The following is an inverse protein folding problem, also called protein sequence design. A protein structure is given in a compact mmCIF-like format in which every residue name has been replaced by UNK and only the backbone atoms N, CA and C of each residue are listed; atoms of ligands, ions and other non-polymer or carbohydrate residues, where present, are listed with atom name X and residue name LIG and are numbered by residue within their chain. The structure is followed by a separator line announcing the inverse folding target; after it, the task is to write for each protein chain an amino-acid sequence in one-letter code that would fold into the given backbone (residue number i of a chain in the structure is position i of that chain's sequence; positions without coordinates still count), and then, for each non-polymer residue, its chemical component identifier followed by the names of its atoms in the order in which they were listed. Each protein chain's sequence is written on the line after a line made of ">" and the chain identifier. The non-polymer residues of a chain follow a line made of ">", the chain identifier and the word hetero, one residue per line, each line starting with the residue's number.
data_IF_995368046637
#
_entry.id   IF_995368046637
#
_cell.length_a   1.000
_cell.length_b   1.000
_cell.length_c   1.000
_cell.angle_alpha   90.00
_cell.angle_beta   90.00
_cell.angle_gamma   90.00
#
_symmetry.space_group_name_H-M   'P 1'
#
loop_
_entity.id
_entity.type
_entity.pdbx_description
1 polymer ?
#
# COMPACT_ATOMS: atom_id res chain seq x y z
N UNK A 1 -25.26 17.01 -19.74
CA UNK A 1 -25.96 16.68 -18.25
C UNK A 1 -25.67 14.99 -18.07
N UNK A 2 -24.68 14.69 -17.38
CA UNK A 2 -24.64 13.10 -16.75
C UNK A 2 -25.44 13.36 -15.74
N UNK A 3 -25.96 12.28 -15.05
CA UNK A 3 -26.82 11.91 -14.21
C UNK A 3 -25.56 10.93 -12.78
N UNK A 4 -26.06 11.09 -11.95
CA UNK A 4 -25.46 10.87 -10.74
C UNK A 4 -25.57 9.52 -10.86
N UNK A 5 -27.02 8.55 -11.34
CA UNK A 5 -26.81 7.73 -11.82
C UNK A 5 -25.37 7.04 -12.93
N UNK A 6 -25.07 7.91 -13.55
CA UNK A 6 -23.60 7.60 -14.63
C UNK A 6 -22.42 7.38 -13.75
N UNK A 7 -22.42 8.10 -12.71
CA UNK A 7 -21.18 7.60 -11.67
C UNK A 7 -21.52 6.32 -10.96
N UNK A 8 -22.50 5.65 -10.69
CA UNK A 8 -22.65 3.93 -10.35
C UNK A 8 -21.22 3.30 -11.18
N UNK A 9 -21.04 3.65 -12.38
CA UNK A 9 -20.16 2.81 -13.10
C UNK A 9 -19.09 2.58 -12.24
N UNK A 10 -18.22 3.75 -11.44
CA UNK A 10 -17.29 3.75 -10.55
C UNK A 10 -17.72 2.41 -9.67
N UNK A 11 -18.50 1.97 -8.84
CA UNK A 11 -18.93 1.71 -8.38
C UNK A 11 -18.52 0.21 -8.40
N UNK A 12 -19.10 -0.19 -10.05
CA UNK A 12 -19.02 -1.26 -10.89
C UNK A 12 -17.44 -1.50 -10.59
N UNK A 13 -16.76 -0.44 -11.11
CA UNK A 13 -15.61 -0.82 -11.86
C UNK A 13 -14.95 -1.59 -10.39
N UNK A 14 -15.09 -0.69 -9.37
CA UNK A 14 -14.40 -1.20 -7.69
C UNK A 14 -14.71 -2.46 -7.77
N UNK A 15 -16.28 -2.76 -7.72
CA UNK A 15 -16.52 -3.80 -7.44
C UNK A 15 -15.68 -5.44 -8.28
N UNK A 16 -15.81 -5.12 -9.67
CA UNK A 16 -15.24 -5.64 -10.75
C UNK A 16 -13.28 -5.53 -11.08
N UNK A 17 -12.81 -4.67 -10.18
CA UNK A 17 -11.25 -4.92 -9.83
C UNK A 17 -10.93 -5.27 -8.59
N UNK A 18 -11.83 -5.88 -7.46
CA UNK A 18 -12.11 -6.09 -6.38
C UNK A 18 -11.83 -7.63 -6.21
N UNK A 19 -11.34 -8.23 -5.39
CA UNK A 19 -11.22 -9.52 -4.84
C UNK A 19 -13.04 -10.27 -5.67
N UNK A 20 -12.70 -11.46 -6.47
CA UNK A 20 -14.22 -11.58 -6.83
C UNK A 20 -14.89 -12.72 -5.75
N UNK A 21 -15.55 -12.06 -4.54
CA UNK A 21 -15.88 -12.96 -3.79
C UNK A 21 -17.61 -13.40 -4.14
N UNK A 22 -17.89 -14.78 -3.20
CA UNK A 22 -18.66 -15.35 -3.69
C UNK A 22 -20.36 -14.32 -3.79
N UNK A 23 -20.54 -12.76 -3.12
CA UNK A 23 -21.54 -12.30 -3.33
C UNK A 23 -21.95 -12.22 -5.15
N UNK A 24 -20.10 -11.50 -5.13
CA UNK A 24 -20.61 -11.35 -6.92
C UNK A 24 -20.82 -12.39 -7.85
N UNK A 25 -20.60 -13.67 -7.60
CA UNK A 25 -21.12 -14.75 -8.44
C UNK A 25 -22.67 -15.63 -8.09
N UNK A 26 -23.23 -15.14 -7.22
CA UNK A 26 -24.59 -15.52 -6.66
C UNK A 26 -25.32 -13.96 -7.07
N UNK A 27 -26.83 -14.85 -7.66
CA UNK A 27 -28.07 -13.88 -7.79
C UNK A 27 -27.75 -13.91 -9.77
N UNK A 28 -28.54 -12.74 -9.85
CA UNK A 28 -27.88 -11.73 -11.28
C UNK A 28 -27.00 -10.47 -11.21
N UNK A 29 -26.20 -11.07 -10.06
CA UNK A 29 -25.20 -9.40 -10.03
C UNK A 29 -24.10 -9.44 -10.91
N UNK A 30 -23.43 -10.07 -11.43
CA UNK A 30 -22.85 -9.88 -13.02
C UNK A 30 -23.47 -9.44 -13.68
N UNK A 31 -25.01 -10.10 -14.09
CA UNK A 31 -25.84 -9.22 -15.22
C UNK A 31 -26.50 -7.79 -14.79
N UNK A 32 -26.72 -7.68 -13.62
CA UNK A 32 -26.87 -5.87 -12.84
C UNK A 32 -25.66 -5.36 -13.61
N UNK A 33 -24.27 -5.99 -13.23
CA UNK A 33 -22.98 -4.87 -13.50
C UNK A 33 -22.49 -4.97 -15.23
N UNK A 34 -23.00 -5.30 -15.60
CA UNK A 34 -23.37 -5.74 -17.32
C UNK A 34 -24.42 -4.65 -17.74
N UNK A 35 -25.87 -4.77 -17.25
CA UNK A 35 -26.36 -4.41 -17.66
C UNK A 35 -25.94 -2.49 -17.34
N UNK A 36 -25.76 -1.74 -16.42
CA UNK A 36 -24.90 -0.59 -16.01
C UNK A 36 -23.83 -0.19 -16.93
N UNK A 37 -23.06 -1.19 -16.84
CA UNK A 37 -21.74 -0.87 -17.52
C UNK A 37 -22.40 -0.52 -19.42
N UNK A 38 -22.98 -1.03 -19.80
CA UNK A 38 -23.89 -1.14 -21.01
C UNK A 38 -24.38 0.49 -21.15
N UNK A 39 -25.22 0.72 -20.09
CA UNK A 39 -25.93 2.05 -19.92
C UNK A 39 -25.29 3.30 -20.16
N UNK A 40 -23.96 3.15 -19.42
CA UNK A 40 -22.99 4.10 -19.05
C UNK A 40 -23.01 5.16 -19.89
N UNK A 41 -22.59 6.30 -20.19
CA UNK A 41 -22.22 7.52 -21.14
C UNK A 41 -20.62 7.61 -20.67
N UNK A 42 -20.39 7.47 -19.59
CA UNK A 42 -18.93 7.76 -19.45
C UNK A 42 -18.00 7.54 -20.37
N UNK A 43 -18.16 6.09 -21.05
CA UNK A 43 -17.39 5.75 -21.46
C UNK A 43 -17.85 4.99 -23.22
N UNK A 44 -16.86 4.65 -23.99
CA UNK A 44 -17.10 4.85 -25.07
C UNK A 44 -18.06 3.11 -25.69
N UNK A 45 -18.70 3.08 -26.37
CA UNK A 45 -19.38 1.43 -26.73
C UNK A 45 -17.77 0.59 -26.64
N UNK A 46 -17.08 0.90 -27.41
CA UNK A 46 -16.08 -0.23 -27.28
C UNK A 46 -15.22 -0.88 -25.65
N UNK A 47 -15.16 0.46 -25.03
CA UNK A 47 -14.91 0.05 -23.91
C UNK A 47 -16.13 -0.70 -23.08
N UNK A 48 -17.01 -0.45 -23.03
CA UNK A 48 -18.25 -1.16 -22.49
C UNK A 48 -17.95 -2.47 -22.81
N UNK A 49 -18.10 -2.76 -24.48
CA UNK A 49 -18.04 -3.86 -24.80
C UNK A 49 -16.35 -4.97 -24.26
N UNK A 50 -15.28 -4.17 -24.04
CA UNK A 50 -14.52 -5.11 -22.98
C UNK A 50 -14.61 -5.35 -21.67
N UNK A 51 -15.44 -4.12 -20.84
CA UNK A 51 -16.00 -4.79 -19.59
C UNK A 51 -17.22 -6.04 -19.45
N UNK A 52 -17.84 -5.82 -20.24
CA UNK A 52 -18.81 -6.94 -20.69
C UNK A 52 -18.08 -8.39 -20.86
N UNK A 53 -17.15 -8.44 -22.13
CA UNK A 53 -16.51 -9.37 -21.93
C UNK A 53 -15.44 -9.49 -21.02
N UNK A 54 -14.51 -8.56 -20.15
CA UNK A 54 -14.38 -9.29 -18.30
C UNK A 54 -15.56 -9.85 -17.85
N UNK A 55 -16.77 -9.30 -17.83
CA UNK A 55 -18.19 -9.93 -16.97
C UNK A 55 -18.25 -11.58 -17.45
N UNK A 56 -18.12 -11.45 -19.35
CA UNK A 56 -18.88 -12.63 -19.28
C UNK A 56 -17.75 -13.99 -19.22
N UNK A 57 -16.68 -13.21 -19.48
CA UNK A 57 -15.81 -14.27 -18.93
C UNK A 57 -15.66 -14.88 -17.75
N UNK A 58 -15.79 -13.98 -16.30
CA UNK A 58 -16.00 -14.16 -15.50
C UNK A 58 -17.35 -15.43 -14.92
N UNK A 59 -18.26 -15.03 -15.43
CA UNK A 59 -19.70 -15.75 -14.99
C UNK A 59 -19.34 -16.85 -16.05
N UNK A 60 -18.59 -17.50 -17.06
CA UNK A 60 -18.60 -18.60 -17.93
C UNK A 60 -17.40 -19.67 -17.19
N UNK A 61 -16.25 -18.70 -16.47
CA UNK A 61 -15.23 -19.80 -15.80
C UNK A 61 -16.15 -20.02 -14.15
N UNK A 62 -16.82 -19.24 -13.41
CA UNK A 62 -17.23 -19.55 -12.27
C UNK A 62 -16.15 -19.07 -11.27
N UNK A 63 -16.83 -18.80 -9.86
CA UNK A 63 -16.09 -18.36 -8.89
C UNK A 63 -14.81 -18.68 -8.91
N UNK A 64 -14.16 -19.83 -8.46
CA UNK A 64 -12.69 -20.63 -7.77
C UNK A 64 -12.28 -20.04 -9.42
N UNK A 65 -12.43 -20.26 -10.62
CA UNK A 65 -11.27 -19.86 -11.54
C UNK A 65 -11.34 -18.43 -11.93
N UNK A 66 -12.40 -17.90 -11.61
CA UNK A 66 -12.05 -15.95 -11.25
C UNK A 66 -10.94 -15.51 -10.22
N UNK A 67 -10.96 -16.05 -9.25
CA UNK A 67 -10.41 -16.28 -7.92
C UNK A 67 -8.70 -16.36 -8.36
N UNK A 68 -8.98 -17.49 -8.67
CA UNK A 68 -7.23 -17.93 -9.08
C UNK A 68 -6.97 -17.30 -10.03
N UNK A 69 -7.80 -16.86 -11.01
CA UNK A 69 -7.28 -15.67 -12.39
C UNK A 69 -6.70 -14.44 -11.58
N UNK A 70 -7.72 -13.62 -10.62
CA UNK A 70 -7.18 -12.69 -9.82
C UNK A 70 -5.75 -12.57 -9.25
N UNK A 71 -6.05 -13.48 -8.35
CA UNK A 71 -4.47 -14.07 -7.74
C UNK A 71 -3.38 -14.07 -8.52
N UNK A 72 -3.44 -14.79 -9.85
CA UNK A 72 -2.51 -14.94 -10.22
C UNK A 72 -1.80 -13.62 -11.16
N UNK A 73 -2.46 -11.93 -11.10
CA UNK A 73 -2.92 -11.23 -11.56
C UNK A 73 -1.89 -9.95 -10.61
N UNK A 74 -3.08 -9.70 -9.39
CA UNK A 74 -3.18 -8.98 -8.73
C UNK A 74 -2.36 -8.99 -7.29
N UNK A 75 -2.06 -10.70 -7.20
CA UNK A 75 -1.46 -11.20 -5.57
C UNK A 75 -0.19 -11.41 -5.94
N UNK A 76 0.21 -11.91 -6.85
CA UNK A 76 2.01 -12.59 -7.54
C UNK A 76 2.95 -11.91 -7.05
N UNK A 77 2.99 -10.58 -7.65
CA UNK A 77 3.92 -9.72 -7.83
C UNK A 77 3.74 -7.97 -7.57
N UNK A 78 4.62 -7.37 -7.79
CA UNK A 78 3.98 -5.76 -7.51
C UNK A 78 3.95 -5.01 -8.79
N UNK A 79 4.37 -5.70 -9.87
CA UNK A 79 3.74 -5.08 -11.27
C UNK A 79 2.63 -4.49 -11.51
N UNK A 80 1.68 -5.70 -11.04
CA UNK A 80 0.38 -5.68 -11.42
C UNK A 80 -0.28 -5.03 -10.01
N UNK A 81 0.08 -4.35 -8.88
CA UNK A 81 -0.15 -4.82 -7.72
C UNK A 81 -1.31 -3.31 -7.51
N UNK A 82 -2.57 -3.47 -6.99
CA UNK A 82 -3.46 -2.32 -6.79
C UNK A 82 -3.49 -1.34 -5.61
N UNK A 83 -2.38 -1.59 -5.03
CA UNK A 83 -2.00 -0.51 -3.95
C UNK A 83 -1.15 0.85 -4.70
N UNK A 84 -1.75 2.06 -4.99
CA UNK A 84 -1.53 3.17 -5.82
C UNK A 84 -0.04 3.80 -5.30
N UNK A 85 0.21 3.83 -4.02
CA UNK A 85 1.36 4.26 -3.50
C UNK A 85 2.46 3.55 -3.57
N UNK A 86 2.52 2.57 -3.71
CA UNK A 86 3.30 1.63 -4.20
C UNK A 86 3.96 1.52 -5.67
N UNK A 87 3.23 2.28 -6.80
CA UNK A 87 3.68 2.66 -7.50
C UNK A 87 4.12 4.01 -7.63
N UNK A 88 4.26 5.07 -7.17
CA UNK A 88 4.31 6.16 -6.78
C UNK A 88 5.92 6.22 -5.87
N UNK A 89 6.09 5.43 -4.51
CA UNK A 89 6.94 5.70 -3.72
C UNK A 89 7.67 4.43 -2.97
N UNK A 90 7.19 3.16 -3.89
CA UNK A 90 7.62 1.92 -3.42
C UNK A 90 7.65 1.82 -1.60
N UNK A 91 8.96 1.77 -1.18
CA UNK A 91 9.02 1.35 0.18
C UNK A 91 9.18 2.80 0.78
N UNK A 92 9.34 3.86 0.51
CA UNK A 92 10.01 4.99 0.71
C UNK A 92 9.20 5.52 2.17
N UNK A 93 9.80 6.28 2.51
CA UNK A 93 8.99 7.13 4.26
C UNK A 93 7.86 7.68 3.83
N UNK A 94 7.95 8.31 2.61
CA UNK A 94 6.76 9.52 1.78
C UNK A 94 5.79 7.97 1.17
N UNK A 95 6.02 7.24 1.46
CA UNK A 95 4.52 6.45 1.15
C UNK A 95 3.02 6.77 2.69
N UNK A 96 4.01 6.17 3.92
CA UNK A 96 3.69 6.65 5.39
C UNK A 96 3.02 8.06 5.28
N UNK A 97 3.58 9.11 4.46
CA UNK A 97 2.78 10.44 4.50
C UNK A 97 1.72 10.42 4.02
N UNK A 98 1.49 9.99 2.57
CA UNK A 98 0.86 10.07 1.62
C UNK A 98 -0.33 8.46 2.60
N UNK A 99 -0.39 7.88 2.75
CA UNK A 99 -1.24 7.23 3.60
C UNK A 99 -1.87 7.87 5.02
N UNK A 100 -1.23 8.61 5.59
CA UNK A 100 -2.04 9.37 6.20
C UNK A 100 -2.71 10.48 5.59
N UNK A 101 -2.53 11.19 4.72
CA UNK A 101 -2.80 12.52 3.96
C UNK A 101 -4.22 11.59 2.89
N UNK A 102 -4.60 10.45 2.64
CA UNK A 102 -5.34 9.77 2.24
C UNK A 102 -6.57 9.39 3.34
N UNK A 103 -5.90 9.23 4.42
CA UNK A 103 -7.26 8.55 5.26
C UNK A 103 -7.13 9.87 6.10
N UNK A 104 -6.67 11.25 6.24
CA UNK A 104 -7.40 12.14 6.71
C UNK A 104 -8.37 12.95 5.54
N UNK A 105 -8.30 12.52 3.90
CA UNK A 105 -9.44 13.02 3.41
C UNK A 105 -10.70 11.87 3.49
N UNK A 106 -10.55 10.65 3.61
CA UNK A 106 -11.23 10.21 3.67
C UNK A 106 -12.35 10.38 4.94
N UNK A 107 -12.15 10.47 6.06
CA UNK A 107 -12.09 11.22 7.58
C UNK A 107 -13.16 12.46 7.24
N UNK A 108 -12.64 13.32 6.31
CA UNK A 108 -12.88 14.67 6.42
C UNK A 108 -13.97 14.42 5.56
N UNK A 109 -14.59 13.82 4.34
CA UNK A 109 -15.65 13.19 3.98
C UNK A 109 -16.65 12.25 4.27
N UNK A 110 -16.20 12.05 5.67
CA UNK A 110 -17.19 10.77 6.35
C UNK A 110 -17.26 9.48 6.08
N UNK A 111 -16.48 9.25 5.06
CA UNK A 111 -16.18 7.97 4.40
C UNK A 111 -15.56 6.98 5.43
N UNK A 112 -16.12 5.94 6.28
CA UNK A 112 -15.30 5.05 7.44
C UNK A 112 -14.86 3.85 6.57
N UNK A 113 -13.20 3.27 6.61
CA UNK A 113 -13.11 1.97 5.92
C UNK A 113 -12.50 1.24 7.12
N UNK A 114 -12.87 -0.18 6.96
CA UNK A 114 -12.41 -1.06 8.07
C UNK A 114 -10.61 -0.89 8.41
N UNK A 115 -10.42 -1.10 9.85
CA UNK A 115 -9.49 -0.92 10.10
C UNK A 115 -8.26 -2.50 9.48
N UNK A 116 -8.46 -2.87 9.23
CA UNK A 116 -7.71 -4.21 8.14
C UNK A 116 -7.37 -3.68 6.88
N UNK A 117 -7.89 -2.76 6.32
CA UNK A 117 -7.74 -2.18 4.97
C UNK A 117 -7.03 -1.06 5.12
N UNK A 118 -6.03 -0.83 4.01
CA UNK A 118 -5.40 0.34 4.06
C UNK A 118 -5.68 1.17 2.93
N UNK A 119 -5.52 2.42 2.94
CA UNK A 119 -6.61 3.00 2.35
C UNK A 119 -6.47 3.64 0.74
N UNK A 120 -4.97 3.23 0.43
CA UNK A 120 -4.32 3.22 -1.09
C UNK A 120 -4.80 1.92 -2.01
N UNK A 121 -5.72 1.14 -1.38
CA UNK A 121 -6.41 0.08 -2.01
C UNK A 121 -7.16 0.82 -3.24
N UNK A 122 -6.90 0.58 -4.78
CA UNK A 122 -7.48 0.88 -5.50
C UNK A 122 -9.12 0.80 -5.82
N UNK A 123 -9.41 -0.23 -5.64
CA UNK A 123 -11.22 -0.47 -5.58
C UNK A 123 -11.46 0.20 -4.45
N UNK A 124 -11.08 0.14 -3.41
CA UNK A 124 -11.46 1.16 -2.25
C UNK A 124 -11.73 2.47 -2.51
N UNK A 125 -10.22 3.42 -3.25
CA UNK A 125 -10.66 4.79 -3.60
C UNK A 125 -11.72 5.12 -4.57
N UNK A 126 -11.73 3.76 -5.61
CA UNK A 126 -12.99 3.96 -6.77
C UNK A 126 -14.19 4.24 -5.41
N UNK A 127 -14.27 3.13 -4.93
CA UNK A 127 -15.35 3.00 -3.92
C UNK A 127 -16.03 4.23 -3.30
N UNK A 128 -14.63 5.06 -2.74
CA UNK A 128 -14.70 6.49 -1.60
C UNK A 128 -15.33 7.38 -3.11
N UNK A 129 -14.49 7.65 -4.10
CA UNK A 129 -15.11 8.72 -5.32
C UNK A 129 -16.54 8.45 -5.71
N UNK A 130 -16.61 6.93 -5.77
CA UNK A 130 -18.42 6.72 -6.44
C UNK A 130 -19.29 7.39 -4.97
N UNK A 131 -18.76 7.05 -3.61
CA UNK A 131 -19.78 7.70 -2.98
C UNK A 131 -19.63 9.08 -3.24
N UNK A 132 -18.34 9.82 -2.71
CA UNK A 132 -18.44 11.46 -3.07
C UNK A 132 -19.44 11.99 -4.19
N UNK A 133 -19.42 11.55 -5.21
CA UNK A 133 -19.75 11.64 -6.59
C UNK A 133 -21.94 11.76 -6.37
N UNK A 134 -21.93 10.54 -5.21
CA UNK A 134 -23.46 10.70 -4.92
C UNK A 134 -24.16 11.70 -3.54
N UNK A 135 -22.85 12.32 -3.37
CA UNK A 135 -22.91 13.10 -1.72
C UNK A 135 -23.10 14.69 -2.46
N UNK A 136 -21.82 15.23 -2.99
CA UNK A 136 -21.40 16.08 -3.76
C UNK A 136 -21.74 16.54 -5.04
N UNK A 137 -22.00 15.71 -5.62
CA UNK A 137 -22.94 16.04 -7.21
C UNK A 137 -21.98 16.82 -7.90
N UNK A 138 -20.37 16.93 -7.24
CA UNK A 138 -19.55 16.98 -7.95
C UNK A 138 -18.72 15.92 -9.26
N UNK A 139 -19.43 16.00 -10.06
CA UNK A 139 -18.75 15.09 -11.30
C UNK A 139 -17.20 15.70 -11.85
N UNK A 140 -17.20 16.84 -11.82
CA UNK A 140 -15.53 17.34 -12.02
C UNK A 140 -14.54 17.00 -11.20
N UNK A 141 -14.93 17.04 -10.25
CA UNK A 141 -14.35 16.98 -8.57
C UNK A 141 -13.64 15.05 -8.75
N UNK A 142 -14.59 14.56 -9.16
CA UNK A 142 -14.55 12.91 -9.55
C UNK A 142 -13.60 12.84 -10.74
N UNK A 143 -13.51 13.68 -11.58
CA UNK A 143 -12.46 13.03 -12.63
C UNK A 143 -11.22 13.46 -12.70
N UNK A 144 -11.21 15.09 -11.77
CA UNK A 144 -9.89 15.37 -11.47
C UNK A 144 -8.99 14.61 -10.43
N UNK A 145 -9.68 13.61 -9.53
CA UNK A 145 -9.27 12.93 -8.65
C UNK A 145 -8.46 11.59 -9.56
N UNK A 146 -9.46 11.18 -10.46
CA UNK A 146 -9.14 9.43 -11.37
C UNK A 146 -7.70 10.16 -12.25
N UNK A 147 -7.86 11.25 -12.47
CA UNK A 147 -6.88 12.20 -13.90
C UNK A 147 -5.63 12.19 -12.81
N UNK A 148 -5.54 12.69 -11.14
CA UNK A 148 -4.42 12.59 -10.21
C UNK A 148 -3.62 11.75 -10.39
N UNK A 149 -4.59 10.45 -10.43
CA UNK A 149 -3.63 8.54 -10.16
C UNK A 149 -3.69 8.26 -11.73
N UNK A 150 -4.14 9.07 -12.62
CA UNK A 150 -3.92 8.43 -14.59
C UNK A 150 -2.83 7.99 -15.13
N UNK A 151 -1.55 7.92 -14.31
CA UNK A 151 -0.15 7.74 -14.84
C UNK A 151 -0.22 5.90 -14.46
N UNK A 152 -0.39 5.75 -13.32
CA UNK A 152 -0.52 4.71 -12.30
C UNK A 152 -1.72 3.60 -13.29
N UNK A 153 -2.48 4.22 -13.51
CA UNK A 153 -3.89 3.18 -14.10
C UNK A 153 -3.46 2.89 -15.88
N UNK A 154 -2.59 3.81 -16.71
CA UNK A 154 -1.90 3.87 -17.41
C UNK A 154 -0.73 2.78 -17.36
N UNK A 155 0.09 2.92 -16.63
CA UNK A 155 0.89 1.77 -16.33
C UNK A 155 0.30 0.50 -16.24
N UNK A 156 -0.60 0.03 -15.24
CA UNK A 156 -1.12 -0.79 -14.80
C UNK A 156 -2.20 -1.32 -16.08
N UNK A 157 -2.84 -0.54 -17.27
CA UNK A 157 -3.52 -1.35 -18.34
C UNK A 157 -2.61 -1.57 -18.98
N UNK A 158 -1.21 -0.66 -19.23
CA UNK A 158 0.24 -1.40 -20.21
C UNK A 158 0.07 -2.76 -20.01
N UNK A 159 0.47 -3.44 -19.05
CA UNK A 159 0.78 -4.33 -18.68
C UNK A 159 -0.48 -5.58 -18.32
N UNK A 160 -1.22 -4.92 -18.12
CA UNK A 160 -2.47 -6.23 -18.50
C UNK A 160 -2.79 -6.10 -19.48
N UNK A 161 -2.49 -5.39 -20.99
CA UNK A 161 -2.58 -5.91 -22.23
C UNK A 161 -1.20 -6.92 -22.74
N UNK A 162 -0.21 -6.23 -21.77
CA UNK A 162 0.67 -7.50 -22.31
C UNK A 162 0.59 -8.63 -21.85
N UNK A 163 -0.12 -8.85 -21.10
CA UNK A 163 -0.59 -10.17 -20.28
C UNK A 163 -1.95 -10.88 -21.05
N UNK A 164 -2.67 -9.77 -21.98
CA UNK A 164 -3.75 -10.09 -22.78
C UNK A 164 -5.14 -10.34 -21.68
N UNK A 165 -5.04 -9.79 -20.60
CA UNK A 165 -6.39 -9.74 -19.91
C UNK A 165 -7.06 -9.16 -20.15
N UNK A 166 -8.23 -9.49 -19.92
CA UNK A 166 -9.75 -8.79 -19.70
C UNK A 166 -9.89 -7.55 -18.82
N UNK A 167 -8.91 -7.89 -17.67
CA UNK A 167 -9.34 -6.26 -16.90
C UNK A 167 -8.53 -5.30 -17.02
N UNK A 168 -7.69 -5.54 -18.79
CA UNK A 168 -7.88 -3.79 -19.09
C UNK A 168 -8.87 -3.15 -19.37
N UNK A 169 -10.45 -3.54 -19.46
CA UNK A 169 -11.14 -3.14 -20.17
C UNK A 169 -11.68 -1.87 -18.76
N UNK A 170 -11.11 -2.46 -17.61
CA UNK A 170 -11.80 -1.42 -16.08
C UNK A 170 -11.10 -0.34 -16.37
N UNK A 171 -9.37 -0.47 -16.48
CA UNK A 171 -8.69 0.59 -16.48
C UNK A 171 -8.63 1.33 -17.63
N UNK A 172 -9.03 1.31 -19.04
CA UNK A 172 -9.61 1.86 -20.08
C UNK A 172 -10.73 3.20 -19.71
N UNK A 173 -11.53 2.55 -18.91
CA UNK A 173 -12.87 3.31 -18.50
C UNK A 173 -12.11 4.42 -17.63
N UNK A 174 -11.46 3.93 -16.70
CA UNK A 174 -10.86 4.90 -15.69
C UNK A 174 -10.41 6.03 -16.74
N UNK A 175 -9.17 5.68 -17.39
CA UNK A 175 -8.86 7.07 -18.45
C UNK A 175 -9.84 7.81 -18.89
N UNK A 176 -10.84 7.45 -19.89
CA UNK A 176 -11.75 7.74 -20.63
C UNK A 176 -12.49 9.01 -19.19
N UNK A 177 -12.84 8.26 -17.91
CA UNK A 177 -13.39 9.09 -16.92
C UNK A 177 -12.49 10.22 -17.05
N UNK A 178 -11.46 10.15 -16.63
CA UNK A 178 -10.49 11.59 -16.37
C UNK A 178 -10.34 12.24 -17.31
N UNK A 179 -10.64 11.90 -18.70
CA UNK A 179 -10.45 12.48 -19.67
C UNK A 179 -8.83 12.19 -20.54
N UNK A 180 -8.35 11.13 -20.53
CA UNK A 180 -6.85 10.86 -21.18
C UNK A 180 -7.29 9.89 -22.40
N UNK A 181 -6.79 10.22 -23.02
CA UNK A 181 -6.83 9.15 -24.97
C UNK A 181 -6.06 8.10 -24.19
N UNK A 182 -7.14 6.72 -24.89
CA UNK A 182 -6.47 5.29 -24.58
C UNK A 182 -4.78 4.99 -25.56
N UNK A 183 -4.43 6.08 -26.65
CA UNK A 183 -3.46 6.10 -27.38
C UNK A 183 -1.92 5.61 -26.17
N UNK A 184 -2.87 6.58 -24.93
CA UNK A 184 -1.20 6.46 -23.77
C UNK A 184 -0.65 5.03 -23.40
N UNK A 185 -1.94 4.05 -23.60
CA UNK A 185 -1.57 2.85 -23.21
C UNK A 185 -0.54 2.15 -23.88
N UNK A 186 -0.63 2.54 -25.28
CA UNK A 186 -0.05 1.88 -26.10
C UNK A 186 1.50 2.51 -25.84
N UNK A 187 1.21 3.62 -25.89
CA UNK A 187 2.69 4.70 -25.68
C UNK A 187 3.48 3.96 -24.33
N UNK A 188 2.95 3.59 -23.37
CA UNK A 188 3.40 3.17 -22.10
C UNK A 188 3.79 1.47 -22.21
N UNK A 189 3.12 0.78 -23.26
CA UNK A 189 3.41 -0.56 -23.42
C UNK A 189 4.71 -0.14 -24.51
N UNK A 190 5.20 0.06 -25.35
CA UNK A 190 6.41 0.79 -26.39
C UNK A 190 7.00 1.06 -25.65
N UNK A 191 7.24 1.55 -24.41
CA UNK A 191 8.55 2.17 -23.25
C UNK A 191 8.66 1.06 -22.58
N UNK A 192 7.68 0.20 -22.07
CA UNK A 192 7.90 -1.02 -21.28
C UNK A 192 8.88 -1.85 -21.98
N UNK A 193 8.41 -2.46 -23.34
CA UNK A 193 9.38 -3.56 -24.48
C UNK A 193 10.79 -2.62 -24.68
N UNK A 194 10.46 -1.47 -24.45
CA UNK A 194 12.12 -0.89 -24.42
C UNK A 194 12.72 -0.98 -23.05
N UNK A 195 12.34 -0.70 -21.83
CA UNK A 195 13.32 -1.10 -20.75
C UNK A 195 13.61 -1.98 -20.48
N UNK A 196 13.25 -3.34 -21.37
CA UNK A 196 13.35 -4.38 -20.98
C UNK A 196 13.29 -4.96 -19.52
N UNK A 197 12.47 -4.02 -18.39
CA UNK A 197 11.82 -4.62 -17.18
C UNK A 197 11.59 -5.97 -17.07
N UNK A 198 12.51 -7.02 -16.05
CA UNK A 198 12.01 -8.39 -15.57
C UNK A 198 10.03 -9.21 -15.17
N UNK A 199 9.71 -9.40 -15.70
CA UNK A 199 8.67 -10.07 -14.60
C UNK A 199 9.08 -10.11 -14.04
N UNK A 200 8.07 -9.15 -12.90
CA UNK A 200 8.73 -9.45 -11.18
C UNK A 200 7.52 -10.84 -10.33
N UNK A 201 6.72 -11.36 -11.17
CA UNK A 201 5.73 -12.52 -11.02
C UNK A 201 6.02 -14.25 -11.44
N UNK A 202 7.22 -14.13 -11.87
CA UNK A 202 7.59 -15.21 -11.98
C UNK A 202 8.08 -15.87 -10.60
N UNK A 203 8.25 -17.62 -10.57
CA UNK A 203 8.80 -17.87 -9.69
C UNK A 203 10.09 -17.69 -9.38
N UNK A 204 10.70 -17.62 -10.35
CA UNK A 204 12.27 -17.24 -9.96
C UNK A 204 12.53 -15.63 -9.42
N UNK A 205 11.76 -14.95 -10.30
CA UNK A 205 11.94 -13.84 -9.40
C UNK A 205 10.96 -13.64 -7.97
N UNK A 206 10.41 -14.72 -7.84
CA UNK A 206 9.56 -14.20 -6.44
C UNK A 206 10.49 -14.78 -5.38
N UNK A 207 11.50 -16.11 -6.04
CA UNK A 207 12.24 -16.75 -5.29
C UNK A 207 13.48 -16.00 -4.73
N UNK A 208 13.79 -15.29 -6.04
CA UNK A 208 14.69 -14.25 -5.63
C UNK A 208 14.92 -13.35 -5.09
N UNK A 209 13.40 -12.78 -4.73
CA UNK A 209 12.82 -11.94 -3.98
C UNK A 209 13.27 -12.24 -2.52
N UNK A 210 12.48 -13.38 -2.16
CA UNK A 210 12.70 -13.93 -0.75
C UNK A 210 14.17 -14.55 -0.46
N UNK A 211 15.11 -14.91 -0.99
CA UNK A 211 16.04 -15.02 -0.94
C UNK A 211 16.97 -13.89 0.17
N UNK A 212 16.38 -14.16 1.42
CA UNK A 212 16.92 -13.22 2.64
C UNK A 212 18.60 -12.44 1.87
N UNK A 213 18.99 -11.12 1.92
CA UNK A 213 20.54 -10.80 1.95
C UNK A 213 20.95 -11.18 3.62
N UNK A 214 22.10 -12.30 3.48
CA UNK A 214 22.25 -12.74 4.31
C UNK A 214 22.83 -11.72 5.78
N UNK A 215 22.15 -11.73 6.73
CA UNK A 215 22.34 -10.68 7.65
C UNK A 215 23.74 -11.10 8.07
N UNK A 216 25.08 -10.21 7.70
CA UNK A 216 26.30 -10.11 8.00
C UNK A 216 26.11 -9.65 9.64
N UNK A 217 25.64 -10.77 10.81
CA UNK A 217 26.18 -10.30 11.86
C UNK A 217 27.53 -9.99 12.34
N UNK A 218 28.27 -10.34 11.52
CA UNK A 218 29.88 -10.22 11.94
C UNK A 218 30.02 -8.83 11.67
N UNK A 219 29.64 -8.16 10.17
CA UNK A 219 29.75 -7.01 9.93
C UNK A 219 28.85 -6.00 10.48
N UNK A 220 28.46 -5.89 11.19
CA UNK A 220 27.55 -5.25 12.62
C UNK A 220 28.34 -4.73 13.49
N UNK A 221 29.88 -5.60 14.03
CA UNK A 221 30.37 -4.90 14.71
C UNK A 221 31.25 -3.65 14.25
N UNK A 222 30.57 -2.46 13.79
CA UNK A 222 30.91 -1.17 13.96
C UNK A 222 30.18 -0.03 13.63
N UNK A 223 29.05 -0.47 13.65
CA UNK A 223 27.89 1.05 13.28
C UNK A 223 26.90 1.32 14.84
N UNK A 224 27.99 2.15 15.61
CA UNK A 224 27.74 3.17 16.69
C UNK A 224 26.53 3.45 17.22
N UNK A 225 26.53 2.15 18.18
CA UNK A 225 25.10 1.71 19.24
C UNK A 225 25.38 2.61 20.00
N UNK A 226 24.15 3.39 20.84
CA UNK A 226 24.54 4.53 21.85
C UNK A 226 24.82 3.53 22.78
N UNK A 227 24.69 2.29 23.41
CA UNK A 227 24.77 1.38 24.36
C UNK A 227 26.62 1.79 25.08
N UNK A 228 27.05 1.86 23.83
CA UNK A 228 28.77 1.81 23.96
C UNK A 228 28.79 2.76 24.64
N UNK A 229 28.08 4.28 24.25
CA UNK A 229 28.73 5.09 24.99
C UNK A 229 28.11 5.11 26.59
N UNK A 230 26.91 4.64 27.32
CA UNK A 230 26.63 4.21 28.05
C UNK A 230 27.78 3.47 29.07
N UNK A 231 27.95 2.40 28.32
CA UNK A 231 29.66 1.65 29.03
C UNK A 231 30.53 2.14 29.34
N UNK A 232 30.58 3.28 28.56
CA UNK A 232 32.53 4.25 28.39
C UNK A 232 32.23 5.12 29.52
N UNK A 233 30.48 5.75 29.62
CA UNK A 233 30.64 6.28 30.87
C UNK A 233 30.76 5.86 31.93
N UNK A 234 29.85 4.63 32.48
CA UNK A 234 29.72 3.56 34.02
C UNK A 234 31.51 3.49 33.93
N UNK A 235 32.07 3.18 32.98
CA UNK A 235 33.36 3.00 33.07
C UNK A 235 34.34 4.51 33.91
N UNK A 236 33.70 5.34 33.29
CA UNK A 236 34.74 6.52 33.38
C UNK A 236 34.30 7.67 34.89
N UNK A 237 33.07 6.90 35.17
CA UNK A 237 32.46 7.72 36.35
C UNK A 237 32.78 6.62 37.34
N UNK A 238 32.92 5.12 37.29
CA UNK A 238 33.33 4.08 38.70
C UNK A 238 35.20 4.46 38.36
N UNK A 239 35.66 5.01 37.34
CA UNK A 239 37.15 5.72 37.61
C UNK A 239 37.73 7.13 38.32
N UNK A 240 36.76 7.83 38.04
CA UNK A 240 36.83 8.73 38.54
C UNK A 240 36.70 9.33 40.28
N UNK A 241 35.59 8.06 40.94
CA UNK A 241 35.19 7.44 41.99
C UNK A 241 35.84 6.72 42.83
N UNK A 242 36.83 5.59 41.54
CA UNK A 242 37.98 5.32 42.66
C UNK A 242 39.02 6.11 42.68
N UNK A 243 39.79 7.06 41.80
CA UNK A 243 40.24 8.28 42.29
C UNK A 243 40.43 9.34 43.41
N UNK A 244 39.05 9.63 43.08
CA UNK A 244 38.52 10.40 44.42
C UNK A 244 38.65 9.77 46.01
N UNK A 245 38.52 8.24 45.96
CA UNK A 245 38.44 7.57 47.30
C UNK A 245 39.84 7.51 47.35
N UNK A 246 40.83 7.28 46.39
CA UNK A 246 42.37 7.40 46.74
C UNK A 246 43.26 8.17 47.32
N UNK A 247 42.49 9.97 46.76
CA UNK A 247 42.52 11.15 47.46
C UNK A 247 42.66 11.51 48.67
N UNK A 248 41.43 10.87 49.27
CA UNK A 248 41.61 10.93 50.82
C UNK A 248 42.46 10.80 51.19
N UNK A 249 43.10 11.43 52.21
CA UNK A 249 44.19 11.09 53.31
C UNK A 249 43.80 10.32 54.41
N UNK A 250 43.75 8.61 54.51
CA UNK A 250 43.64 7.25 55.63
C UNK A 250 43.98 8.30 56.60
N UNK A 251 43.31 9.00 57.98
CA UNK A 251 43.24 8.94 59.06
C UNK A 251 43.70 7.77 59.41
N UNK A 252 45.14 7.90 60.41
CA UNK A 252 45.17 6.15 61.28
C UNK A 252 44.78 6.74 62.58
N UNK A 253 43.83 5.55 62.88
CA UNK A 253 43.26 5.15 63.76
C UNK A 253 44.37 4.41 64.45
N UNK A 254 44.58 5.10 66.07
CA UNK A 254 46.04 3.90 66.52
C UNK A 254 44.63 3.05 67.73
N UNK A 255 45.05 1.33 67.13
CA UNK A 255 44.58 0.46 67.84
C UNK A 255 45.88 -0.05 69.11
N UNK A 256 45.69 1.18 69.96
CA UNK A 256 46.05 0.77 71.58
C UNK A 256 45.58 1.71 72.91
N UNK A 257 44.37 1.98 73.12
CA UNK A 257 44.20 1.82 74.13
C UNK A 257 43.05 1.32 74.14
N UNK A 258 43.29 0.19 75.80
CA UNK A 258 41.91 -0.36 76.34
C UNK A 258 41.62 0.50 77.37
N UNK A 259 40.78 0.02 77.71
CA UNK A 259 40.02 0.16 79.11
C UNK A 259 39.01 0.70 79.75
N UNK A 260 37.80 0.50 80.13
CA UNK A 260 36.92 0.20 80.97
C UNK A 260 36.27 1.68 81.01
N UNK A 261 34.69 1.41 80.49
CA UNK A 261 33.54 1.11 81.84
C UNK A 261 32.71 2.25 82.29
N UNK A 262 31.49 1.77 82.23
CA UNK A 262 30.53 2.66 83.25
C UNK A 262 29.63 3.35 82.62
N UNK A 263 28.19 3.33 82.26
CA UNK A 263 26.84 3.23 83.13
C UNK A 263 26.49 4.79 83.00
N UNK A 264 25.43 5.18 82.75
CA UNK A 264 24.07 5.74 83.22
C UNK A 264 24.00 7.00 82.52
N UNK A 265 22.58 7.65 82.11
CA UNK A 265 22.06 8.90 82.32
C UNK A 265 20.89 9.23 81.41
N UNK A 266 19.69 8.68 81.64
CA UNK A 266 18.53 9.18 81.29
C UNK A 266 18.35 9.37 79.84
#
# INVERSE_FOLDING_TARGET
>A
MTSATDMKLLKVISLLMDYPEHELFIDDNLDQCKQLVMQSRLISPEVRQDIATLIDQMAALGELEAQAKYDSLFERGRSLSLWLFEHVHGESRDRGQAMVDLMAQYDMAGFEINAKELPDYLPMYLEFLSHQATINHDEMQIREEIANISHIVTLLAARLMDKNSHYVGLFKALLQIAGEPLSVIDQQLAKMHKDNQPADDTTEAIDKAWEEEMVDFLGAEQQNCPSNQTKQRIANLQGEHAQRQAEVPVHWVDFNQSAKATTQGV
#
